data_IF_113581479502
#
_entry.id   IF_113581479502
#
_cell.length_a   1.000
_cell.length_b   1.000
_cell.length_c   1.000
_cell.angle_alpha   90.00
_cell.angle_beta   90.00
_cell.angle_gamma   90.00
#
_symmetry.space_group_name_H-M   'P 1'
#
loop_
_entity.id
_entity.type
_entity.pdbx_description
1 polymer ?
#
# COMPACT_ATOMS: atom_id res chain seq x y z
N UNK A 1 13.01 -9.82 9.65
CA UNK A 1 12.14 -8.89 9.28
C UNK A 1 11.46 -9.13 8.46
N UNK A 2 10.21 -9.31 8.45
CA UNK A 2 9.13 -10.01 7.53
C UNK A 2 9.15 -9.03 6.63
N UNK A 3 9.84 -8.94 5.42
CA UNK A 3 9.35 -8.32 4.07
C UNK A 3 7.96 -8.53 3.67
N UNK A 4 7.44 -7.54 3.64
CA UNK A 4 5.51 -7.86 2.88
C UNK A 4 5.93 -7.62 1.75
N UNK A 5 6.14 -8.85 1.05
CA UNK A 5 5.89 -8.88 -0.18
C UNK A 5 4.83 -7.72 -1.09
N UNK A 6 5.10 -6.86 -1.85
CA UNK A 6 3.93 -5.74 -2.23
C UNK A 6 2.57 -6.48 -3.30
N UNK A 7 2.70 -7.66 -3.45
CA UNK A 7 1.76 -8.57 -4.08
C UNK A 7 0.77 -9.56 -2.84
N UNK A 8 1.48 -9.64 -1.30
CA UNK A 8 0.68 -10.21 -0.35
C UNK A 8 -0.30 -9.66 0.25
N UNK A 9 -1.65 -9.99 0.94
CA UNK A 9 -2.31 -9.79 1.75
C UNK A 9 -1.82 -8.45 2.53
N UNK A 10 -2.38 -7.47 2.81
CA UNK A 10 -2.22 -5.88 3.47
C UNK A 10 -2.55 -6.36 5.03
N UNK A 11 -1.04 -6.90 5.92
CA UNK A 11 -1.34 -6.86 7.40
C UNK A 11 -2.50 -5.91 8.12
N UNK A 12 -2.49 -5.95 7.46
CA UNK A 12 -3.49 -4.16 8.04
C UNK A 12 -5.00 -4.94 8.33
N UNK A 13 -5.28 -5.95 7.97
CA UNK A 13 -6.61 -6.72 7.97
C UNK A 13 -7.83 -6.13 6.90
N UNK A 14 -7.03 -5.48 5.55
CA UNK A 14 -8.38 -4.93 4.89
C UNK A 14 -8.52 -5.40 3.62
N UNK A 15 -8.20 -7.01 3.58
CA UNK A 15 -8.30 -8.07 2.55
C UNK A 15 -7.52 -7.43 1.19
N UNK A 16 -6.92 -5.99 0.79
CA UNK A 16 -6.13 -5.63 -0.11
C UNK A 16 -4.85 -6.22 -0.10
N UNK A 17 -4.30 -6.49 -1.38
CA UNK A 17 -2.80 -6.56 -1.57
C UNK A 17 -2.39 -5.17 -1.23
N UNK A 18 -1.00 -5.88 -0.39
CA UNK A 18 -0.73 -4.63 0.38
C UNK A 18 0.07 -3.45 -0.06
N UNK A 19 0.71 -3.68 -1.76
CA UNK A 19 1.12 -2.59 -2.31
C UNK A 19 0.00 -1.26 -3.13
N UNK A 20 -1.49 -1.96 -2.81
CA UNK A 20 -2.79 -0.96 -3.15
C UNK A 20 -3.49 -0.96 -2.02
N UNK A 21 -2.78 -0.93 -0.41
CA UNK A 21 -3.56 -0.73 0.52
C UNK A 21 -2.77 0.52 1.10
N UNK A 22 -1.69 -0.31 2.34
CA UNK A 22 -0.60 0.54 2.91
C UNK A 22 0.49 1.16 2.37
N UNK A 23 0.55 0.52 0.81
CA UNK A 23 1.72 1.48 0.36
C UNK A 23 1.25 2.31 -0.44
N UNK A 24 -0.02 2.86 -1.20
CA UNK A 24 -0.20 3.32 -1.99
C UNK A 24 -0.41 4.73 -1.10
N UNK A 25 -0.55 4.78 -0.25
CA UNK A 25 -0.63 6.05 1.16
C UNK A 25 0.50 7.15 0.75
N UNK A 26 1.81 6.53 0.22
CA UNK A 26 3.20 7.28 -0.22
C UNK A 26 3.67 7.59 -1.46
N UNK A 27 2.27 7.16 -2.37
CA UNK A 27 2.61 7.36 -3.94
C UNK A 27 1.18 8.53 -4.65
N UNK A 28 0.49 8.57 -3.54
CA UNK A 28 -1.24 9.41 -3.91
C UNK A 28 -1.12 10.97 -4.02
N UNK A 29 -0.33 11.30 -3.28
CA UNK A 29 0.24 12.76 -2.79
C UNK A 29 1.06 13.65 -3.65
N UNK A 30 1.57 12.83 -5.08
CA UNK A 30 2.14 13.84 -5.88
C UNK A 30 1.36 14.13 -7.08
N UNK A 31 0.11 14.08 -6.55
CA UNK A 31 -0.97 14.71 -7.73
C UNK A 31 -2.16 16.11 -7.22
N UNK A 32 -1.10 16.50 -6.16
CA UNK A 32 -1.88 17.99 -5.48
C UNK A 32 -0.61 18.78 -6.93
N UNK A 33 -1.48 18.90 -8.10
CA UNK A 33 -1.91 19.98 -9.07
C UNK A 33 -2.68 20.56 -8.85
N UNK A 34 -2.93 21.76 -8.61
CA UNK A 34 -3.68 22.59 -8.08
C UNK A 34 -5.06 22.92 -8.68
#
# INVERSE_FOLDING_TARGET
MVDVGRNEPCPCGSGRKFKKCCLVARDAAAESDP
#
